data_IF_331273657513
#
_entry.id   IF_331273657513
#
_cell.length_a   1.000
_cell.length_b   1.000
_cell.length_c   1.000
_cell.angle_alpha   90.00
_cell.angle_beta   90.00
_cell.angle_gamma   90.00
#
_symmetry.space_group_name_H-M   'P 1'
#
loop_
_entity.id
_entity.type
_entity.pdbx_description
1 polymer ?
#
# COMPACT_ATOMS: atom_id res chain seq x y z
N UNK A 1 -22.10 -19.96 17.54
CA UNK A 1 -21.77 -18.41 18.36
C UNK A 1 -21.36 -17.59 17.35
N UNK A 2 -22.44 -16.52 16.88
CA UNK A 2 -21.95 -15.38 15.60
C UNK A 2 -21.53 -14.04 16.81
N UNK A 3 -19.80 -14.12 16.26
CA UNK A 3 -19.06 -13.00 16.86
C UNK A 3 -19.44 -12.05 16.39
N UNK A 4 -20.31 -10.98 17.33
CA UNK A 4 -21.00 -9.32 17.12
C UNK A 4 -19.87 -9.08 17.29
N UNK A 5 -19.24 -9.00 16.02
CA UNK A 5 -17.51 -8.05 16.20
C UNK A 5 -18.22 -6.46 15.55
N UNK A 6 -17.83 -5.55 16.44
CA UNK A 6 -18.29 -4.15 16.84
C UNK A 6 -17.36 -3.20 15.97
N UNK A 7 -18.00 -2.73 14.86
CA UNK A 7 -17.51 -2.09 13.63
C UNK A 7 -16.64 -0.86 14.12
N UNK A 8 -16.69 -0.31 15.31
CA UNK A 8 -16.62 1.00 15.89
C UNK A 8 -14.89 0.42 16.18
N UNK A 9 -14.54 -0.83 17.12
CA UNK A 9 -13.50 -1.27 17.45
C UNK A 9 -12.04 -1.86 16.23
N UNK A 10 -13.34 -2.33 15.35
CA UNK A 10 -12.74 -3.33 14.31
C UNK A 10 -11.79 -2.59 12.93
N UNK A 11 -12.19 -1.44 13.32
CA UNK A 11 -11.53 0.10 12.43
C UNK A 11 -10.59 0.22 12.50
N UNK A 12 -9.95 0.61 14.03
CA UNK A 12 -8.56 1.26 14.30
C UNK A 12 -7.62 -0.03 14.78
N UNK A 13 -8.46 -1.51 15.00
CA UNK A 13 -7.62 -2.80 15.07
C UNK A 13 -6.92 -2.77 13.57
N UNK A 14 -7.92 -3.13 12.48
CA UNK A 14 -7.81 -3.46 11.05
C UNK A 14 -6.68 -2.58 10.66
N UNK A 15 -6.63 -0.75 10.74
CA UNK A 15 -5.58 0.20 10.71
C UNK A 15 -4.26 -0.35 11.42
N UNK A 16 -4.35 -0.50 13.31
CA UNK A 16 -2.86 -0.71 13.42
C UNK A 16 -2.63 -2.54 12.64
N UNK A 17 -3.09 -3.10 11.90
CA UNK A 17 -2.75 -4.66 12.03
C UNK A 17 -1.87 -4.42 10.40
N UNK A 18 -2.83 -3.37 9.99
CA UNK A 18 -2.61 -3.08 8.65
C UNK A 18 -0.93 -2.10 8.43
N UNK A 19 -1.14 -1.30 9.29
CA UNK A 19 -0.01 -0.56 9.91
C UNK A 19 0.95 -1.15 10.11
N UNK A 20 1.43 -1.82 10.73
CA UNK A 20 2.10 -3.36 11.09
C UNK A 20 2.79 -4.08 9.94
N UNK A 21 1.94 -4.86 9.28
CA UNK A 21 2.00 -5.30 7.98
C UNK A 21 2.66 -4.36 7.04
N UNK A 22 2.68 -3.60 7.14
CA UNK A 22 2.83 -2.24 6.22
C UNK A 22 4.44 -2.11 5.98
N UNK A 23 4.79 -1.70 7.44
CA UNK A 23 6.03 -1.27 7.79
C UNK A 23 7.17 -2.44 8.09
N UNK A 24 6.20 -3.87 8.21
CA UNK A 24 6.83 -5.00 8.32
C UNK A 24 7.66 -5.45 6.69
N UNK A 25 6.50 -5.67 6.25
CA UNK A 25 6.42 -5.84 4.69
C UNK A 25 7.75 -4.92 3.82
N UNK A 26 7.52 -3.75 4.25
CA UNK A 26 8.41 -2.65 3.65
C UNK A 26 9.93 -3.35 4.02
N UNK A 27 10.24 -3.49 5.63
CA UNK A 27 11.37 -3.18 6.30
C UNK A 27 12.23 -4.64 5.54
N UNK A 28 11.42 -5.87 5.42
CA UNK A 28 11.86 -7.05 4.55
C UNK A 28 12.20 -6.95 3.20
N UNK A 29 11.29 -6.23 2.62
CA UNK A 29 11.52 -5.97 1.07
C UNK A 29 12.87 -4.87 0.97
N UNK A 30 13.24 -4.29 1.72
CA UNK A 30 14.50 -3.51 2.10
C UNK A 30 15.29 -4.67 1.60
N UNK A 31 15.95 -5.53 2.50
CA UNK A 31 17.05 -6.15 2.83
C UNK A 31 16.57 -7.83 1.02
N UNK A 32 15.95 -7.29 0.81
CA UNK A 32 15.80 -8.54 -0.76
C UNK A 32 17.46 -7.62 -1.51
N UNK A 33 17.94 -8.86 -2.09
CA UNK A 33 18.89 -8.64 -3.28
C UNK A 33 18.28 -7.85 -4.33
N UNK A 34 18.60 -6.94 -4.87
CA UNK A 34 18.44 -6.74 -6.45
C UNK A 34 18.02 -7.94 -7.30
N UNK A 35 17.05 -7.49 -8.40
CA UNK A 35 16.36 -7.16 -8.82
C UNK A 35 15.18 -6.77 -8.19
N UNK A 36 15.15 -7.91 -6.68
CA UNK A 36 13.69 -7.88 -6.02
C UNK A 36 13.20 -7.28 -5.22
N UNK A 37 14.01 -6.19 -4.33
CA UNK A 37 14.21 -5.23 -4.08
C UNK A 37 12.86 -3.99 -4.45
N UNK A 38 13.82 -3.98 -5.72
CA UNK A 38 13.11 -2.43 -6.08
C UNK A 38 11.90 -2.61 -7.01
N UNK A 39 11.18 -4.54 -7.59
CA UNK A 39 10.54 -4.83 -7.70
C UNK A 39 8.84 -4.75 -6.97
N UNK A 40 9.29 -5.24 -5.56
CA UNK A 40 8.34 -5.41 -4.41
C UNK A 40 8.48 -4.04 -3.90
N UNK A 41 9.26 -3.09 -3.94
CA UNK A 41 9.04 -1.84 -3.08
C UNK A 41 8.17 -1.18 -4.35
N UNK A 42 8.55 -0.88 -5.51
CA UNK A 42 8.12 -0.70 -6.60
C UNK A 42 6.07 -1.24 -6.61
N UNK A 43 5.98 -2.38 -6.20
CA UNK A 43 4.80 -3.07 -6.40
C UNK A 43 3.95 -2.77 -5.12
N UNK A 44 4.51 -2.37 -4.38
CA UNK A 44 3.48 -1.80 -2.84
C UNK A 44 3.40 -0.37 -3.00
N UNK A 45 4.06 0.28 -3.57
CA UNK A 45 3.78 2.14 -4.12
C UNK A 45 2.87 1.85 -5.38
N UNK A 46 2.50 0.62 -6.11
CA UNK A 46 1.53 0.82 -7.33
C UNK A 46 0.48 0.26 -6.48
N UNK A 47 0.23 -0.59 -5.54
CA UNK A 47 -0.74 -1.15 -4.57
C UNK A 47 -1.78 -0.05 -3.77
N UNK A 48 -0.55 0.54 -3.32
CA UNK A 48 -1.02 1.43 -2.44
C UNK A 48 -2.11 2.73 -3.46
N UNK A 49 -1.18 3.03 -4.43
CA UNK A 49 -1.78 4.48 -5.28
C UNK A 49 -2.97 3.58 -6.14
N UNK A 50 -3.46 2.01 -5.83
CA UNK A 50 -4.25 1.68 -6.98
C UNK A 50 -5.40 1.99 -5.69
N UNK A 51 -5.17 1.28 -4.64
CA UNK A 51 -5.92 1.27 -3.24
C UNK A 51 -6.53 2.65 -2.87
N UNK A 52 -5.58 3.80 -3.01
CA UNK A 52 -6.39 5.17 -2.88
C UNK A 52 -7.02 5.69 -4.07
N UNK A 53 -6.60 5.19 -5.26
CA UNK A 53 -7.74 5.72 -6.54
C UNK A 53 -9.00 4.94 -5.95
N UNK A 54 -9.24 3.82 -5.90
CA UNK A 54 -10.56 3.31 -5.53
C UNK A 54 -11.35 3.52 -4.33
N UNK A 55 -10.51 3.90 -3.55
CA UNK A 55 -11.05 4.60 -1.75
C UNK A 55 -11.80 5.92 -1.93
N UNK A 56 -10.64 6.37 -3.11
CA UNK A 56 -10.82 7.92 -3.12
C UNK A 56 -11.53 8.51 -4.24
N UNK A 57 -12.82 7.29 -4.93
CA UNK A 57 -13.57 7.62 -6.06
C UNK A 57 -14.47 8.78 -5.75
N UNK A 58 -14.20 9.38 -4.49
CA UNK A 58 -15.58 10.55 -4.16
C UNK A 58 -14.71 12.21 -4.54
N UNK A 59 -13.07 11.67 -4.42
CA UNK A 59 -12.42 13.17 -4.50
C UNK A 59 -11.52 12.98 -4.83
N UNK A 60 -11.22 14.09 -6.03
CA UNK A 60 -10.37 14.24 -7.37
C UNK A 60 -9.21 14.40 -6.74
N UNK A 61 -8.42 15.06 -5.99
CA UNK A 61 -7.41 15.34 -5.09
C UNK A 61 -6.63 13.71 -4.43
N UNK A 62 -7.58 12.64 -4.05
CA UNK A 62 -6.88 11.40 -3.51
C UNK A 62 -6.69 10.58 -5.01
N UNK A 63 -7.07 10.79 -5.71
CA UNK A 63 -7.34 10.31 -7.09
C UNK A 63 -5.84 9.97 -8.26
N UNK A 64 -5.77 11.97 -7.67
CA UNK A 64 -4.10 12.07 -8.40
C UNK A 64 -3.17 11.67 -7.63
N UNK A 65 -3.30 11.86 -6.20
CA UNK A 65 -2.62 10.99 -6.07
C UNK A 65 -2.36 9.65 -5.89
N UNK A 66 -2.97 9.09 -6.01
CA UNK A 66 -3.12 7.73 -6.81
C UNK A 66 -2.38 7.24 -7.75
N UNK A 67 -3.35 8.39 -8.49
CA UNK A 67 -2.18 7.72 -9.99
C UNK A 67 -0.51 8.34 -10.17
N UNK A 68 -0.30 9.72 -9.28
CA UNK A 68 1.20 9.53 -8.70
C UNK A 68 2.19 8.34 -8.40
N UNK A 69 1.49 7.82 -7.38
CA UNK A 69 1.64 6.89 -6.34
C UNK A 69 1.92 5.49 -7.46
N UNK A 70 0.95 5.49 -8.15
CA UNK A 70 0.89 4.48 -9.48
C UNK A 70 2.65 4.46 -10.24
N UNK A 71 1.96 5.60 -11.03
CA UNK A 71 3.02 5.89 -11.95
C UNK A 71 4.76 5.83 -11.35
N UNK A 72 4.68 6.53 -9.93
CA UNK A 72 5.74 6.07 -9.14
C UNK A 72 6.36 4.83 -8.84
N UNK A 73 5.57 3.85 -8.79
CA UNK A 73 5.67 2.48 -8.54
C UNK A 73 6.54 2.18 -9.25
N UNK A 74 5.94 2.20 -10.29
CA UNK A 74 6.11 0.97 -11.76
C UNK A 74 7.30 1.65 -12.13
N UNK A 75 7.79 3.10 -12.45
CA UNK A 75 9.23 3.61 -12.57
C UNK A 75 10.27 2.97 -11.92
N UNK A 76 9.49 2.97 -10.04
CA UNK A 76 10.82 2.04 -9.49
C UNK A 76 10.58 0.56 -9.81
N UNK A 77 9.77 0.38 -10.25
CA UNK A 77 10.12 -1.01 -10.19
C UNK A 77 10.55 -1.76 -12.17
N UNK A 78 10.50 -0.54 -12.55
CA UNK A 78 11.41 -1.11 -13.53
C UNK A 78 12.67 -0.48 -14.15
N UNK A 79 12.82 1.13 -14.01
CA UNK A 79 13.72 1.70 -14.15
C UNK A 79 15.12 2.79 -13.42
N UNK A 80 13.76 2.63 -11.90
CA UNK A 80 14.56 3.53 -10.76
C UNK A 80 15.56 2.15 -9.73
N UNK A 81 16.39 1.70 -10.14
CA UNK A 81 17.06 0.56 -8.89
C UNK A 81 18.49 1.08 -8.85
#
# INVERSE_FOLDING_TARGET
MKLKLNPDLLRPLLGTIGLMIGFGVYAVAGDLPQPWQRLSIGAMFALLGVSAVIYGRGERWIQVLGGVLIAYGLLRALLLG
#
